data_IF_788962618987
#
_entry.id   IF_788962618987
#
_cell.length_a   1.000
_cell.length_b   1.000
_cell.length_c   1.000
_cell.angle_alpha   90.00
_cell.angle_beta   90.00
_cell.angle_gamma   90.00
#
_symmetry.space_group_name_H-M   'P 1'
#
loop_
_entity.id
_entity.type
_entity.pdbx_description
1 polymer ?
#
# COMPACT_ATOMS: atom_id res chain seq x y z
N UNK A 1 -7.86 3.17 -13.56
CA UNK A 1 -6.60 2.30 -13.31
C UNK A 1 -6.45 1.28 -12.24
N UNK A 2 -6.30 0.26 -12.31
CA UNK A 2 -6.37 -1.16 -11.56
C UNK A 2 -4.61 -1.29 -11.05
N UNK A 3 -4.58 -0.44 -10.06
CA UNK A 3 -3.07 -1.29 -9.76
C UNK A 3 -2.65 -2.65 -9.84
N UNK A 4 -1.77 -3.05 -10.80
CA UNK A 4 -1.58 -4.66 -10.57
C UNK A 4 -0.59 -5.27 -9.60
N UNK A 5 -0.74 -6.24 -8.66
CA UNK A 5 0.24 -6.59 -8.04
C UNK A 5 1.79 -7.19 -8.09
N UNK A 6 1.70 -7.14 -9.64
CA UNK A 6 2.57 -7.52 -10.46
C UNK A 6 3.99 -5.70 -10.56
N UNK A 7 3.47 -4.74 -10.21
CA UNK A 7 3.60 -3.15 -10.00
C UNK A 7 4.31 -3.31 -9.41
N UNK A 8 3.12 -3.22 -8.30
CA UNK A 8 3.28 -2.61 -6.72
C UNK A 8 4.76 -3.78 -6.02
N UNK A 9 4.95 -4.67 -6.40
CA UNK A 9 6.17 -5.96 -6.21
C UNK A 9 7.22 -5.03 -7.01
N UNK A 10 7.40 -4.45 -7.95
CA UNK A 10 8.14 -4.36 -8.51
C UNK A 10 9.08 -2.69 -7.98
N UNK A 11 8.17 -2.31 -7.17
CA UNK A 11 8.29 -1.01 -6.57
C UNK A 11 9.63 -0.82 -5.31
N UNK A 12 10.41 -0.23 -5.28
CA UNK A 12 11.46 0.31 -4.03
C UNK A 12 10.46 0.36 -2.40
N UNK A 13 10.72 0.13 -1.71
CA UNK A 13 10.09 0.70 -0.31
C UNK A 13 9.79 1.87 -0.54
N UNK A 14 10.86 2.87 -0.71
CA UNK A 14 10.48 4.22 -0.64
C UNK A 14 9.94 5.00 -1.93
N UNK A 15 9.55 4.10 -3.07
CA UNK A 15 8.39 4.35 -3.31
C UNK A 15 6.99 3.88 -3.47
N UNK A 16 6.95 2.57 -3.02
CA UNK A 16 5.74 2.32 -2.44
C UNK A 16 5.14 3.64 -1.40
N UNK A 17 6.30 3.58 -0.37
CA UNK A 17 5.66 4.49 0.59
C UNK A 17 5.05 6.10 0.07
N UNK A 18 6.21 6.37 -0.91
CA UNK A 18 5.49 7.86 -1.71
C UNK A 18 4.09 7.06 -2.60
N UNK A 19 3.68 6.67 -2.91
CA UNK A 19 2.74 6.17 -3.61
C UNK A 19 1.41 5.42 -2.70
N UNK A 20 1.83 5.39 -1.40
CA UNK A 20 0.86 5.54 -0.29
C UNK A 20 0.20 6.96 0.09
N UNK A 21 1.08 7.59 0.30
CA UNK A 21 0.61 9.46 0.49
C UNK A 21 -0.13 9.72 -0.49
N UNK A 22 0.59 9.66 -2.07
CA UNK A 22 -0.34 9.88 -2.88
C UNK A 22 -1.90 9.51 -2.96
N UNK A 23 -1.72 8.10 -2.58
CA UNK A 23 -3.50 7.62 -2.84
C UNK A 23 -4.21 8.02 -1.76
N UNK A 24 -3.60 8.05 -0.56
CA UNK A 24 -4.07 8.46 0.74
C UNK A 24 -4.62 10.00 0.40
N UNK A 25 -4.07 10.57 -0.08
CA UNK A 25 -4.44 12.34 -0.41
C UNK A 25 -5.37 12.63 -1.30
N UNK A 26 -5.57 11.18 -2.02
CA UNK A 26 -6.53 11.43 -3.45
C UNK A 26 -8.03 10.48 -2.52
N UNK A 27 -7.83 9.50 -1.52
CA UNK A 27 -8.83 9.00 -1.04
C UNK A 27 -9.61 9.82 -0.22
N UNK A 28 -8.29 11.14 0.90
CA UNK A 28 -8.68 12.15 1.73
C UNK A 28 -9.77 13.14 0.49
N UNK A 29 -9.45 13.65 -0.46
CA UNK A 29 -10.00 14.27 -1.49
C UNK A 29 -11.31 13.67 -1.89
N UNK A 30 -11.40 11.92 -2.36
CA UNK A 30 -12.68 11.75 -2.38
C UNK A 30 -13.78 11.52 -0.59
N UNK A 31 -12.83 11.67 -0.35
CA UNK A 31 -14.03 11.53 1.37
C UNK A 31 -14.57 12.85 1.20
N UNK A 32 -13.94 14.18 1.13
CA UNK A 32 -14.68 15.70 1.27
C UNK A 32 -15.51 15.96 0.20
N UNK A 33 -15.24 15.43 -1.01
CA UNK A 33 -16.25 15.24 -1.97
C UNK A 33 -17.55 15.00 -1.15
N UNK A 34 -17.44 13.67 -0.92
CA UNK A 34 -18.56 12.86 -0.47
C UNK A 34 -19.14 13.54 0.75
N UNK A 35 -18.74 14.44 1.84
CA UNK A 35 -19.11 15.08 2.77
C UNK A 35 -19.82 16.55 2.41
N UNK A 36 -19.20 17.26 1.69
CA UNK A 36 -19.93 18.49 0.93
C UNK A 36 -21.02 17.85 -0.18
N UNK A 37 -21.41 16.83 0.02
CA UNK A 37 -22.61 16.43 -1.01
C UNK A 37 -22.11 16.79 -2.47
N UNK A 38 -20.90 17.04 -2.61
CA UNK A 38 -20.74 17.28 -4.08
C UNK A 38 -20.65 15.55 -4.82
N UNK A 39 -21.10 15.71 -6.31
CA UNK A 39 -21.71 14.60 -7.00
C UNK A 39 -19.57 13.75 -7.53
N UNK A 40 -19.53 12.50 -7.48
CA UNK A 40 -18.44 11.33 -7.70
C UNK A 40 -18.62 11.26 -8.63
N UNK A 41 -17.59 11.81 -10.04
CA UNK A 41 -17.88 11.10 -11.64
C UNK A 41 -17.38 9.79 -11.56
N UNK A 42 -17.04 9.20 -10.66
CA UNK A 42 -16.40 7.65 -10.67
C UNK A 42 -16.28 6.83 -9.81
N UNK A 43 -17.12 6.78 -8.43
CA UNK A 43 -17.22 5.87 -7.59
C UNK A 43 -16.37 3.93 -7.66
N UNK A 44 -16.68 3.69 -8.99
CA UNK A 44 -15.55 2.95 -9.07
C UNK A 44 -13.94 3.14 -8.60
N UNK A 45 -13.20 4.13 -8.66
CA UNK A 45 -12.31 4.84 -7.95
C UNK A 45 -12.43 5.18 -6.94
N UNK A 46 -13.46 5.40 -6.13
CA UNK A 46 -13.10 5.03 -4.59
C UNK A 46 -12.90 3.30 -4.27
N UNK A 47 -13.34 2.31 -4.75
CA UNK A 47 -13.17 1.19 -4.56
C UNK A 47 -11.80 0.78 -5.23
N UNK A 48 -11.42 1.65 -6.00
CA UNK A 48 -9.76 0.86 -6.54
C UNK A 48 -8.62 1.92 -5.94
N UNK A 49 -8.84 3.18 -5.22
CA UNK A 49 -7.79 3.49 -4.86
C UNK A 49 -7.79 2.80 -2.88
N UNK A 50 -8.67 2.62 -2.50
CA UNK A 50 -8.79 1.53 -1.33
C UNK A 50 -8.49 0.03 -1.64
N UNK A 51 -8.34 -0.24 -2.57
CA UNK A 51 -7.64 -1.40 -2.73
C UNK A 51 -6.03 -1.85 -3.21
N UNK A 52 -5.78 -0.36 -3.98
CA UNK A 52 -4.67 -0.12 -4.34
C UNK A 52 -3.56 0.12 -3.15
N UNK A 53 -4.05 0.40 -2.10
CA UNK A 53 -3.63 0.98 -0.41
C UNK A 53 -3.66 -0.22 0.32
N UNK A 54 -4.44 -1.21 0.20
CA UNK A 54 -4.16 -2.07 0.60
C UNK A 54 -3.42 -3.04 0.28
N UNK A 55 -3.01 -3.43 -0.82
CA UNK A 55 -1.88 -4.37 -1.80
C UNK A 55 -0.65 -3.49 -1.60
N UNK A 56 -0.10 -2.04 -1.52
CA UNK A 56 1.10 -1.63 -1.33
C UNK A 56 1.36 -1.92 0.73
N UNK A 57 0.60 -1.38 2.16
CA UNK A 57 0.56 -2.00 3.05
C UNK A 57 0.69 -3.44 2.67
N UNK A 58 -0.19 -4.36 2.29
CA UNK A 58 0.33 -5.80 2.55
C UNK A 58 2.15 -5.93 1.91
N UNK A 59 2.42 -5.93 0.70
CA UNK A 59 3.56 -6.31 0.28
C UNK A 59 4.86 -5.69 1.18
N UNK A 60 4.39 -4.15 1.66
CA UNK A 60 5.41 -3.64 2.77
C UNK A 60 6.13 -4.52 4.16
N UNK A 61 4.26 -5.00 4.21
CA UNK A 61 4.58 -5.92 5.35
C UNK A 61 5.39 -7.45 5.30
N UNK A 62 4.54 -7.47 3.81
CA UNK A 62 5.05 -8.96 3.68
C UNK A 62 7.27 -8.94 3.75
N UNK A 63 7.29 -8.25 3.30
CA UNK A 63 8.95 -7.08 2.77
C UNK A 63 9.52 -7.39 4.56
N UNK A 64 8.67 -6.45 5.80
CA UNK A 64 9.01 -6.61 6.87
C UNK A 64 9.19 -7.92 7.33
N UNK A 65 7.86 -8.69 6.93
CA UNK A 65 8.03 -9.66 8.29
C UNK A 65 9.09 -10.73 7.58
N UNK A 66 9.78 -10.67 6.68
CA UNK A 66 10.47 -11.51 5.65
C UNK A 66 11.94 -11.19 6.18
N UNK A 67 12.44 -9.63 6.68
CA UNK A 67 13.61 -9.41 7.06
C UNK A 67 13.92 -9.89 8.72
N UNK A 68 12.49 -10.08 9.34
CA UNK A 68 12.42 -10.20 10.93
C UNK A 68 12.80 -11.68 10.68
N UNK A 69 11.76 -12.11 9.79
CA UNK A 69 12.36 -13.99 10.19
C UNK A 69 13.60 -14.48 9.85
N UNK A 70 14.60 -13.57 8.75
CA UNK A 70 16.20 -13.62 8.32
C UNK A 70 16.94 -13.61 9.58
N UNK A 71 16.63 -12.23 10.78
CA UNK A 71 17.08 -11.85 11.57
C UNK A 71 16.83 -12.94 12.37
N UNK A 72 16.03 -13.67 13.02
CA UNK A 72 15.84 -15.06 13.87
C UNK A 72 16.50 -16.13 13.66
N UNK A 73 16.32 -16.17 11.91
CA UNK A 73 17.08 -17.30 11.79
C UNK A 73 18.91 -17.06 11.93
N UNK A 74 19.78 -15.89 11.79
CA UNK A 74 21.08 -15.48 12.11
C UNK A 74 21.31 -16.13 13.37
N UNK A 75 20.49 -15.16 14.22
CA UNK A 75 20.79 -15.51 15.81
C UNK A 75 20.55 -16.83 16.44
N UNK A 76 19.94 -17.89 15.77
CA UNK A 76 19.92 -19.39 15.92
C UNK A 76 21.56 -19.95 15.46
N UNK A 77 21.77 -19.66 14.07
CA UNK A 77 22.93 -19.93 13.85
C UNK A 77 24.37 -19.75 14.29
N UNK A 78 24.06 -18.64 15.06
CA UNK A 78 25.63 -18.08 16.03
C UNK A 78 25.54 -18.68 17.08
N UNK A 79 24.11 -19.06 17.93
CA UNK A 79 24.30 -19.43 18.85
C UNK A 79 24.25 -21.22 18.94
N UNK A 80 24.54 -21.60 17.88
CA UNK A 80 24.75 -23.20 17.82
C UNK A 80 25.90 -23.68 17.23
#
# INVERSE_FOLDING_TARGET
MSYKIKEIRSWSDEELRKKLEELRAEQLNQRMLKVLGGAIENPARIRNTRRAIARILTVLNERKRKESIEGEKKDKQEKA
#
